data_IF_776538972406
#
_entry.id   IF_776538972406
#
_cell.length_a   1.000
_cell.length_b   1.000
_cell.length_c   1.000
_cell.angle_alpha   90.00
_cell.angle_beta   90.00
_cell.angle_gamma   90.00
#
_symmetry.space_group_name_H-M   'P 1'
#
loop_
_entity.id
_entity.type
_entity.pdbx_description
1 polymer ?
#
# COMPACT_ATOMS: atom_id res chain seq x y z
N UNK A 1 -25.45 6.98 -10.09
CA UNK A 1 -24.06 6.61 -9.42
C UNK A 1 -23.49 5.38 -10.65
N UNK A 2 -22.51 5.77 -10.33
CA UNK A 2 -21.69 4.80 -11.50
C UNK A 2 -21.71 3.22 -10.85
N UNK A 3 -21.70 2.49 -12.04
CA UNK A 3 -21.81 0.98 -11.69
C UNK A 3 -19.86 0.94 -10.52
N UNK A 4 -19.41 -0.28 -9.89
CA UNK A 4 -18.41 -0.51 -9.23
C UNK A 4 -17.38 -1.09 -10.33
N UNK A 5 -18.16 -2.08 -11.61
CA UNK A 5 -17.27 -2.37 -12.83
C UNK A 5 -16.80 -1.19 -13.56
N UNK A 6 -17.61 0.08 -13.47
CA UNK A 6 -17.36 1.32 -14.28
C UNK A 6 -15.48 1.74 -13.90
N UNK A 7 -15.67 1.77 -12.63
CA UNK A 7 -14.29 2.11 -11.70
C UNK A 7 -13.25 1.14 -11.76
N UNK A 8 -13.42 -0.20 -12.76
CA UNK A 8 -12.19 -1.14 -12.88
C UNK A 8 -12.73 -1.75 -11.46
N UNK A 9 -13.34 -2.38 -10.31
CA UNK A 9 -13.36 -2.93 -9.75
C UNK A 9 -14.09 -4.38 -10.28
N UNK A 10 -13.28 -5.17 -9.97
CA UNK A 10 -13.99 -6.70 -10.35
C UNK A 10 -15.05 -7.08 -9.09
N UNK A 11 -16.58 -7.24 -9.73
CA UNK A 11 -17.36 -7.52 -9.12
C UNK A 11 -18.02 -8.72 -9.91
N UNK A 12 -17.12 -9.33 -10.30
CA UNK A 12 -17.68 -11.41 -10.65
C UNK A 12 -17.44 -12.03 -9.61
N UNK A 13 -16.51 -11.83 -8.29
CA UNK A 13 -16.69 -12.48 -7.16
C UNK A 13 -17.55 -11.80 -6.08
N UNK A 14 -17.85 -12.39 -5.16
CA UNK A 14 -18.46 -11.57 -3.90
C UNK A 14 -17.84 -11.00 -3.08
N UNK A 15 -16.28 -11.66 -3.39
CA UNK A 15 -15.50 -10.95 -2.44
C UNK A 15 -13.98 -9.81 -3.08
N UNK A 16 -13.82 -8.74 -2.89
CA UNK A 16 -12.72 -7.79 -3.18
C UNK A 16 -11.27 -8.58 -2.50
N UNK A 17 -10.75 -8.69 -3.16
CA UNK A 17 -9.48 -8.62 -2.10
C UNK A 17 -8.25 -7.58 -2.28
N UNK A 18 -8.03 -7.33 -1.52
CA UNK A 18 -6.65 -6.23 -1.20
C UNK A 18 -5.61 -6.55 -0.97
N UNK A 19 -4.30 -6.69 -1.16
CA UNK A 19 -3.21 -7.14 -0.97
C UNK A 19 -2.54 -5.84 0.12
N UNK A 20 -2.89 -5.51 1.23
CA UNK A 20 -1.83 -4.82 1.78
C UNK A 20 -0.66 -5.17 1.89
N UNK A 21 0.31 -4.07 1.11
CA UNK A 21 1.66 -4.01 0.94
C UNK A 21 2.44 -3.18 2.44
N UNK A 22 1.40 -2.15 2.62
CA UNK A 22 1.65 -1.20 3.75
C UNK A 22 3.16 -0.82 3.32
N UNK A 23 3.84 -0.84 4.41
CA UNK A 23 5.37 -0.56 4.27
C UNK A 23 6.18 -1.55 4.43
N UNK A 24 5.81 -2.72 3.74
CA UNK A 24 6.71 -3.71 3.48
C UNK A 24 7.86 -3.67 2.31
N UNK A 25 7.53 -2.79 1.73
CA UNK A 25 8.64 -2.25 0.63
C UNK A 25 9.98 -1.65 1.12
N UNK A 26 9.98 -1.15 2.58
CA UNK A 26 11.12 -0.81 3.62
C UNK A 26 11.68 0.37 2.63
N UNK A 27 11.03 1.47 2.08
CA UNK A 27 11.55 2.93 1.62
C UNK A 27 12.07 2.76 0.06
N UNK A 28 12.25 1.26 -0.31
CA UNK A 28 12.58 0.45 -2.00
C UNK A 28 11.41 0.46 -2.96
N UNK A 29 11.49 1.68 -3.80
CA UNK A 29 11.06 1.41 -4.99
C UNK A 29 11.20 0.20 -5.68
N UNK A 30 12.06 -0.47 -6.11
CA UNK A 30 11.94 -1.70 -6.79
C UNK A 30 11.68 -2.85 -5.75
N UNK A 31 11.83 -2.92 -4.44
CA UNK A 31 10.95 -3.84 -3.55
C UNK A 31 9.88 -3.59 -3.73
N UNK A 32 9.14 -2.34 -4.03
CA UNK A 32 7.56 -2.11 -4.08
C UNK A 32 7.15 -3.02 -5.32
N UNK A 33 7.70 -2.52 -6.42
CA UNK A 33 7.65 -3.25 -7.99
C UNK A 33 7.80 -4.98 -7.57
N UNK A 34 8.43 -5.37 -6.80
CA UNK A 34 8.46 -6.56 -6.80
C UNK A 34 7.17 -7.38 -5.80
N UNK A 35 6.96 -6.86 -4.76
CA UNK A 35 5.66 -6.51 -3.94
C UNK A 35 4.27 -6.82 -5.01
N UNK A 36 4.20 -5.56 -5.73
CA UNK A 36 2.89 -5.47 -6.79
C UNK A 36 3.13 -6.68 -7.58
N UNK A 37 4.34 -7.08 -8.32
CA UNK A 37 4.37 -8.65 -9.06
C UNK A 37 3.78 -9.66 -8.42
N UNK A 38 4.53 -9.58 -7.06
CA UNK A 38 4.24 -10.79 -6.45
C UNK A 38 2.62 -11.20 -6.30
N UNK A 39 1.89 -9.83 -5.71
CA UNK A 39 0.54 -9.85 -5.54
C UNK A 39 -0.40 -10.37 -6.87
N UNK A 40 -0.29 -9.65 -7.95
CA UNK A 40 -0.56 -9.59 -8.82
C UNK A 40 -0.92 -11.43 -9.73
N UNK A 41 -0.10 -12.11 -8.89
CA UNK A 41 0.57 -13.28 -9.42
C UNK A 41 -0.58 -14.32 -8.65
N UNK A 42 -0.94 -13.98 -7.70
CA UNK A 42 -1.87 -14.36 -6.65
C UNK A 42 -3.18 -14.74 -6.71
N UNK A 43 -3.89 -13.63 -8.10
CA UNK A 43 -5.29 -12.97 -8.30
C UNK A 43 -5.34 -12.35 -7.47
N UNK A 44 -5.42 -11.25 -6.64
CA UNK A 44 -5.74 -10.42 -5.71
C UNK A 44 -6.32 -9.37 -6.57
N UNK A 45 -7.36 -8.17 -6.30
CA UNK A 45 -8.32 -7.41 -7.08
C UNK A 45 -7.23 -6.66 -6.51
N UNK A 46 -6.88 -5.73 -5.99
CA UNK A 46 -5.59 -4.66 -5.82
C UNK A 46 -4.32 -5.07 -5.04
N UNK A 47 -3.58 -4.17 -4.92
CA UNK A 47 -3.24 -4.23 -4.09
C UNK A 47 -2.95 -2.29 -3.08
N UNK A 48 -2.69 -2.27 -1.90
CA UNK A 48 -2.60 -1.60 -1.15
C UNK A 48 -1.46 -0.96 -0.29
N UNK A 49 -1.02 0.36 -0.17
CA UNK A 49 0.24 1.02 -0.05
C UNK A 49 -0.27 2.27 1.35
N UNK A 50 1.08 1.90 2.04
CA UNK A 50 0.83 3.46 3.06
C UNK A 50 1.43 4.77 2.86
N UNK A 51 0.62 5.55 1.74
CA UNK A 51 1.17 6.67 1.79
C UNK A 51 0.93 7.51 3.03
N UNK A 52 2.11 8.58 3.26
CA UNK A 52 1.92 9.68 4.51
C UNK A 52 3.01 9.98 4.31
N UNK A 53 3.28 11.50 5.24
CA UNK A 53 4.62 12.32 5.84
C UNK A 53 5.06 12.20 6.75
N UNK A 54 5.71 11.38 6.98
CA UNK A 54 6.42 10.72 8.52
C UNK A 54 6.12 12.00 9.69
N UNK A 55 6.26 13.63 9.06
CA UNK A 55 6.31 14.63 9.82
C UNK A 55 4.90 14.60 10.48
N UNK A 56 3.76 14.48 9.80
CA UNK A 56 2.16 14.08 9.90
C UNK A 56 1.63 13.30 10.74
N UNK A 57 1.97 11.72 10.52
CA UNK A 57 1.81 10.61 10.86
C UNK A 57 2.31 10.13 12.45
N UNK A 58 3.21 10.09 12.56
CA UNK A 58 4.53 9.68 13.81
C UNK A 58 3.74 10.37 14.87
N UNK A 59 3.54 9.88 16.21
CA UNK A 59 3.17 10.48 17.44
C UNK A 59 4.43 11.18 17.87
N UNK A 60 3.45 12.31 18.66
CA UNK A 60 4.50 13.34 19.15
C UNK A 60 5.88 12.49 20.56
N UNK A 61 6.97 12.77 20.22
CA UNK A 61 7.71 12.36 21.33
C UNK A 61 8.04 10.84 21.59
N UNK A 62 8.12 9.92 19.85
CA UNK A 62 8.28 8.78 19.87
C UNK A 62 9.25 8.79 18.47
N UNK A 63 10.50 8.82 18.93
CA UNK A 63 11.67 8.79 17.93
C UNK A 63 11.63 7.16 17.16
N UNK A 64 11.11 6.30 17.92
CA UNK A 64 11.51 4.89 17.34
C UNK A 64 10.18 4.95 16.18
N UNK A 65 9.14 5.53 16.76
CA UNK A 65 8.38 5.28 15.52
C UNK A 65 8.18 6.11 14.44
N UNK A 66 8.97 7.11 14.93
CA UNK A 66 9.50 8.47 13.70
C UNK A 66 10.22 7.66 12.48
N UNK A 67 11.36 7.42 13.09
CA UNK A 67 12.69 6.34 12.00
C UNK A 67 12.04 5.21 11.52
N UNK A 68 11.14 4.64 12.06
CA UNK A 68 10.37 3.50 11.39
C UNK A 68 9.79 4.33 10.66
N UNK A 69 8.90 5.00 10.58
CA UNK A 69 7.98 5.37 9.20
C UNK A 69 9.18 6.47 8.16
N UNK A 70 9.81 7.26 8.53
CA UNK A 70 11.12 8.06 7.76
C UNK A 70 11.18 7.22 7.04
N UNK A 71 12.19 5.58 7.65
CA UNK A 71 12.87 4.82 6.56
C UNK A 71 11.78 3.94 5.51
N UNK A 72 10.74 3.96 5.50
CA UNK A 72 9.71 3.38 4.75
C UNK A 72 8.84 4.58 4.21
N UNK A 73 9.11 6.13 3.77
CA UNK A 73 8.60 6.85 3.05
C UNK A 73 8.83 6.93 1.87
N UNK A 74 7.92 6.68 0.87
CA UNK A 74 8.03 6.97 -0.20
C UNK A 74 8.06 8.11 -1.02
N UNK A 75 8.91 8.39 -1.78
CA UNK A 75 8.89 9.57 -2.74
C UNK A 75 7.83 10.19 -3.57
N UNK A 76 7.44 11.46 -3.29
CA UNK A 76 6.59 12.32 -3.97
C UNK A 76 6.67 12.57 -5.34
#
# INVERSE_FOLDING_TARGET
MKALKDIGLNTDNATYIIAEIGINHGGDIAVAKQLIDSAAKTGVDAVKFQTFLTEQRAPAGNQEVFDILKKHELPF
#
